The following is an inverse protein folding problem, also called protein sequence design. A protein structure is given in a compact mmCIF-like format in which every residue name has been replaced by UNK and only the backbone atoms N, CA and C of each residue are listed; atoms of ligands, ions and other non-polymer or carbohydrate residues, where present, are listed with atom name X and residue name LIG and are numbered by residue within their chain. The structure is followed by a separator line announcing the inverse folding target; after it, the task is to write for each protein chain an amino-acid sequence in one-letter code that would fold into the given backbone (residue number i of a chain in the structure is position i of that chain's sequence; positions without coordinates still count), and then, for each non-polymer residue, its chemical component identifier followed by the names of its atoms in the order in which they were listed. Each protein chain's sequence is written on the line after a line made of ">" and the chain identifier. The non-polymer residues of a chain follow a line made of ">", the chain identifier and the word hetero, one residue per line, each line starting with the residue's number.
data_IF_005327190905
#
_entry.id   IF_005327190905
#
_cell.length_a   1.000
_cell.length_b   1.000
_cell.length_c   1.000
_cell.angle_alpha   90.00
_cell.angle_beta   90.00
_cell.angle_gamma   90.00
#
_symmetry.space_group_name_H-M   'P 1'
#
loop_
_entity.id
_entity.type
_entity.pdbx_description
1 polymer ?
#
# COMPACT_ATOMS: atom_id res chain seq x y z
N UNK A 1 8.21 -17.95 -6.07
CA UNK A 1 7.40 -19.24 -5.67
C UNK A 1 6.34 -18.95 -4.20
N UNK A 2 5.38 -18.48 -4.14
CA UNK A 2 4.49 -18.43 -2.75
C UNK A 2 4.49 -19.05 -1.62
N UNK A 3 4.82 -18.99 -0.69
CA UNK A 3 5.04 -19.81 0.36
C UNK A 3 3.74 -19.02 1.65
N UNK A 4 3.25 -20.16 2.25
CA UNK A 4 2.05 -20.12 3.12
C UNK A 4 2.37 -20.31 4.07
N UNK A 5 2.77 -19.81 5.47
CA UNK A 5 2.63 -20.50 6.31
C UNK A 5 1.76 -19.90 7.44
N UNK A 6 0.74 -21.15 8.62
CA UNK A 6 -0.13 -20.84 8.66
C UNK A 6 -0.07 -21.34 10.39
N UNK A 7 -0.59 -20.32 10.94
CA UNK A 7 -0.48 -20.49 12.67
C UNK A 7 -1.86 -20.64 13.29
N UNK A 8 -1.64 -21.42 14.22
CA UNK A 8 -3.15 -21.71 15.04
C UNK A 8 -3.23 -20.81 16.36
N UNK A 9 -3.93 -19.79 16.29
CA UNK A 9 -4.55 -19.01 17.04
C UNK A 9 -5.31 -19.96 18.09
N UNK A 10 -5.01 -19.90 19.64
CA UNK A 10 -5.74 -20.06 20.62
C UNK A 10 -7.14 -20.44 21.14
N UNK A 11 -7.92 -19.38 20.06
CA UNK A 11 -9.46 -19.14 19.88
C UNK A 11 -9.92 -20.38 18.66
N UNK A 12 -8.73 -20.86 17.73
CA UNK A 12 -9.37 -21.82 16.80
C UNK A 12 -9.60 -21.16 15.75
N UNK A 13 -8.80 -19.69 15.48
CA UNK A 13 -8.34 -18.97 14.03
C UNK A 13 -7.41 -19.41 13.58
N UNK A 14 -7.46 -19.35 11.82
CA UNK A 14 -5.59 -19.30 11.78
C UNK A 14 -5.60 -17.97 11.05
N UNK A 15 -4.40 -17.80 11.71
CA UNK A 15 -3.19 -16.53 10.96
C UNK A 15 -2.65 -17.16 9.61
N UNK A 16 -2.45 -16.49 8.72
CA UNK A 16 -1.65 -16.64 7.16
C UNK A 16 -0.64 -16.20 7.25
N UNK A 17 0.59 -16.11 7.31
CA UNK A 17 1.32 -15.00 6.58
C UNK A 17 2.11 -15.68 4.98
N UNK A 18 1.61 -14.89 4.20
CA UNK A 18 2.01 -15.01 2.85
C UNK A 18 3.53 -14.68 2.66
N UNK A 19 4.52 -15.27 2.29
CA UNK A 19 5.83 -15.04 2.05
C UNK A 19 6.16 -15.02 0.22
N UNK A 20 6.93 -13.71 -0.26
CA UNK A 20 6.95 -14.23 -2.01
C UNK A 20 8.89 -14.61 -1.59
N UNK A 21 8.97 -15.84 -2.27
CA UNK A 21 10.32 -15.98 -2.79
C UNK A 21 10.86 -15.57 -3.81
N UNK A 22 11.83 -14.96 -3.61
CA UNK A 22 12.66 -14.38 -5.31
C UNK A 22 13.86 -14.82 -4.98
N UNK A 23 14.70 -15.79 -5.89
CA UNK A 23 15.93 -16.40 -5.86
C UNK A 23 15.88 -16.78 -5.07
N UNK A 24 15.46 -17.96 -4.71
CA UNK A 24 15.60 -19.03 -3.24
C UNK A 24 15.35 -18.02 -1.65
N UNK A 25 15.20 -16.85 -1.94
CA UNK A 25 15.36 -15.85 -0.67
C UNK A 25 14.01 -15.85 -0.38
N UNK A 26 13.55 -15.90 1.31
CA UNK A 26 12.00 -16.08 1.53
C UNK A 26 12.42 -13.91 1.58
N UNK A 27 11.52 -13.32 1.11
CA UNK A 27 11.06 -12.06 0.99
C UNK A 27 9.64 -11.92 2.05
N UNK A 28 9.93 -11.75 3.29
CA UNK A 28 8.78 -11.31 4.21
C UNK A 28 7.71 -10.27 3.45
N UNK A 29 6.43 -10.56 2.93
CA UNK A 29 5.38 -9.58 2.81
C UNK A 29 5.41 -8.47 3.87
N UNK A 30 6.06 -7.10 3.97
CA UNK A 30 6.36 -6.30 4.55
C UNK A 30 4.66 -5.50 4.17
N UNK A 31 3.85 -5.74 5.04
CA UNK A 31 1.96 -5.05 4.81
C UNK A 31 2.30 -3.99 4.71
N UNK A 32 1.89 -3.49 3.40
CA UNK A 32 1.97 -1.64 3.43
C UNK A 32 1.47 -1.24 3.76
N UNK A 33 1.00 -0.71 5.23
CA UNK A 33 -0.33 0.00 5.63
C UNK A 33 -0.90 0.77 4.87
N UNK A 34 -2.47 1.54 4.67
CA UNK A 34 -2.59 2.63 3.62
C UNK A 34 -2.44 3.79 3.96
N UNK A 35 -1.74 4.22 2.42
CA UNK A 35 -1.18 5.54 2.69
C UNK A 35 -2.29 6.69 3.02
N UNK A 36 -1.76 8.28 3.21
CA UNK A 36 -2.27 8.84 4.16
C UNK A 36 -1.93 10.18 3.24
N UNK A 37 -2.37 11.62 3.09
CA UNK A 37 -2.00 12.38 2.31
C UNK A 37 -1.72 13.06 3.64
N UNK A 38 -1.20 14.21 3.54
CA UNK A 38 -0.80 15.38 4.34
C UNK A 38 -1.73 16.49 3.97
N UNK A 39 -2.23 16.79 5.52
CA UNK A 39 -3.46 17.76 5.59
C UNK A 39 -3.08 19.04 6.10
N UNK A 40 -3.42 20.51 5.64
CA UNK A 40 -3.04 21.39 5.66
C UNK A 40 -1.55 21.67 6.57
N UNK A 41 -1.30 22.08 7.60
CA UNK A 41 -0.09 22.13 8.42
C UNK A 41 0.81 21.10 9.44
N UNK A 42 -0.26 19.80 9.16
CA UNK A 42 0.38 18.57 9.18
C UNK A 42 1.63 18.41 9.05
N UNK A 43 2.51 17.51 9.74
CA UNK A 43 3.57 16.98 9.60
C UNK A 43 3.75 15.63 8.91
N UNK A 44 4.40 15.23 8.71
CA UNK A 44 4.26 13.60 8.07
C UNK A 44 4.20 12.73 9.65
N UNK A 45 4.69 12.73 10.45
CA UNK A 45 4.44 11.97 11.51
C UNK A 45 3.27 12.34 12.03
N UNK A 46 2.42 13.47 11.74
CA UNK A 46 0.78 13.97 13.06
C UNK A 46 0.22 12.89 11.49
N UNK A 47 0.54 12.95 10.31
CA UNK A 47 -0.29 11.97 9.39
C UNK A 47 -0.49 10.37 9.61
N UNK A 48 0.40 10.32 10.04
CA UNK A 48 0.92 9.14 10.08
C UNK A 48 0.06 8.73 11.57
N UNK A 49 0.39 9.35 12.51
CA UNK A 49 -0.52 9.42 14.28
C UNK A 49 -2.08 9.45 13.67
N UNK A 50 -2.98 10.18 12.55
CA UNK A 50 -4.05 10.23 12.40
C UNK A 50 -4.15 9.22 11.75
N UNK A 51 -3.56 8.36 10.91
CA UNK A 51 -3.80 7.54 10.29
C UNK A 51 -4.22 6.21 11.18
N UNK A 52 -2.86 5.91 12.20
CA UNK A 52 -3.04 4.89 13.51
C UNK A 52 -4.53 5.51 14.13
N UNK A 53 -4.47 6.36 14.41
CA UNK A 53 -5.67 6.74 15.99
C UNK A 53 -7.18 6.38 14.85
N UNK A 54 -6.93 7.19 13.66
CA UNK A 54 -8.32 6.82 12.74
C UNK A 54 -8.90 5.62 12.14
N UNK A 55 -7.71 4.95 11.26
CA UNK A 55 -8.01 3.75 10.73
C UNK A 55 -7.43 2.74 11.38
N UNK A 56 -6.63 2.28 11.99
CA UNK A 56 -5.38 1.24 13.23
C UNK A 56 -6.10 1.14 14.33
N UNK A 57 -6.80 2.01 14.93
CA UNK A 57 -6.82 2.54 16.09
C UNK A 57 -6.54 0.75 17.17
N UNK A 58 -7.03 -0.80 16.40
CA UNK A 58 -7.49 -1.51 17.32
C UNK A 58 -5.76 -2.14 16.91
N UNK A 59 -4.93 -1.95 16.47
CA UNK A 59 -3.42 -2.34 16.28
C UNK A 59 -2.04 -1.69 16.52
N UNK A 60 -3.09 -0.08 16.77
CA UNK A 60 -1.78 1.13 17.01
C UNK A 60 -0.99 0.63 18.51
N UNK A 61 -1.69 0.20 19.56
CA UNK A 61 -0.71 -0.15 20.69
C UNK A 61 0.53 -0.74 20.43
N UNK A 62 0.84 -1.58 19.06
CA UNK A 62 1.85 -3.12 19.15
C UNK A 62 2.42 -1.99 17.90
N UNK A 63 2.30 -1.06 17.28
CA UNK A 63 2.94 -0.43 15.96
C UNK A 63 4.46 0.57 16.68
N UNK A 64 5.51 -0.20 16.44
CA UNK A 64 6.40 0.66 16.30
C UNK A 64 7.24 1.36 15.38
N UNK A 65 7.03 1.97 15.04
CA UNK A 65 7.53 3.24 13.67
C UNK A 65 9.56 2.93 14.26
N UNK A 66 9.99 2.47 13.26
CA UNK A 66 11.27 2.16 13.62
C UNK A 66 12.45 2.76 12.40
N UNK A 67 11.84 3.34 11.39
CA UNK A 67 12.42 4.02 10.36
C UNK A 67 11.92 5.06 9.34
N UNK A 68 12.27 5.97 8.34
CA UNK A 68 11.62 7.30 8.11
C UNK A 68 12.73 7.26 6.91
N UNK A 69 11.57 7.20 5.40
CA UNK A 69 12.61 7.78 4.34
C UNK A 69 11.42 8.23 3.75
N UNK A 70 12.36 9.89 2.77
CA UNK A 70 11.62 10.45 2.16
C UNK A 70 12.13 10.16 0.81
N UNK A 71 11.28 9.75 -0.11
CA UNK A 71 11.19 9.65 -1.62
C UNK A 71 10.34 10.52 -2.12
N UNK A 72 11.22 11.07 -3.51
CA UNK A 72 10.48 12.13 -4.72
C UNK A 72 10.28 11.24 -5.67
N UNK A 73 9.33 11.33 -6.54
CA UNK A 73 8.90 10.39 -7.85
C UNK A 73 8.12 12.23 -8.28
N UNK A 74 8.81 12.21 -9.33
CA UNK A 74 8.19 12.59 -10.53
C UNK A 74 7.29 12.10 -11.17
N UNK A 75 5.85 12.32 -11.09
CA UNK A 75 4.94 11.70 -12.17
C UNK A 75 5.00 12.43 -13.26
N UNK A 76 4.57 11.55 -13.90
CA UNK A 76 4.43 12.14 -15.17
C UNK A 76 2.68 13.13 -15.54
N UNK A 77 3.16 14.33 -16.51
CA UNK A 77 1.93 15.14 -16.45
C UNK A 77 0.74 14.43 -16.51
N UNK A 78 -0.29 15.30 -15.79
CA UNK A 78 -1.75 14.75 -15.25
C UNK A 78 -1.98 14.83 -16.85
N UNK A 79 -2.81 13.36 -17.33
CA UNK A 79 -3.26 13.58 -18.54
C UNK A 79 -4.64 14.59 -18.56
N UNK A 80 -4.99 14.97 -17.48
CA UNK A 80 -6.35 16.05 -17.76
C UNK A 80 -5.88 17.53 -18.13
N UNK A 81 -4.78 17.89 -16.89
CA UNK A 81 -4.10 19.03 -16.41
C UNK A 81 -3.00 19.03 -17.68
N UNK A 82 -1.92 18.37 -17.94
CA UNK A 82 -1.00 18.59 -18.86
C UNK A 82 0.13 18.97 -17.28
N UNK A 83 0.06 19.38 -16.29
CA UNK A 83 0.63 19.53 -14.90
C UNK A 83 1.93 18.69 -14.65
N UNK A 84 3.03 19.02 -14.92
CA UNK A 84 4.38 18.18 -14.40
C UNK A 84 3.92 18.27 -12.57
N UNK A 85 3.50 16.71 -11.94
CA UNK A 85 3.70 16.70 -10.84
C UNK A 85 4.42 16.13 -10.32
N UNK A 86 5.14 16.77 -9.03
CA UNK A 86 6.13 15.95 -8.31
C UNK A 86 5.26 15.57 -7.24
N UNK A 87 5.75 14.25 -6.74
CA UNK A 87 4.97 13.77 -5.26
C UNK A 87 6.29 13.51 -4.56
N UNK A 88 6.14 13.98 -3.13
CA UNK A 88 6.42 13.49 -2.05
C UNK A 88 6.15 13.04 -0.56
N UNK A 89 6.78 12.10 -0.96
CA UNK A 89 6.53 10.62 0.30
C UNK A 89 7.04 10.39 0.44
N UNK A 90 6.51 10.37 2.20
CA UNK A 90 7.38 9.44 3.52
C UNK A 90 6.66 8.33 3.61
N UNK A 91 8.00 7.60 3.51
CA UNK A 91 7.60 6.11 3.86
C UNK A 91 7.84 5.95 5.43
N UNK A 92 7.42 5.19 6.40
CA UNK A 92 7.70 4.51 7.50
C UNK A 92 7.86 3.17 7.52
N UNK A 93 8.99 3.00 7.95
CA UNK A 93 9.00 1.33 8.01
C UNK A 93 8.24 1.19 10.26
N UNK A 94 7.74 0.33 10.31
CA UNK A 94 7.37 -0.34 11.50
C UNK A 94 7.58 -1.47 11.96
N UNK A 95 8.02 -2.04 12.98
CA UNK A 95 7.53 -3.58 13.31
C UNK A 95 6.66 -3.63 14.52
N UNK A 96 5.97 -4.59 14.77
CA UNK A 96 5.20 -5.11 15.81
C UNK A 96 5.97 -5.23 17.17
N UNK A 97 5.44 -4.92 18.07
CA UNK A 97 5.81 -5.63 19.79
C UNK A 97 5.79 -6.58 19.59
N UNK A 98 6.97 -7.21 20.29
CA UNK A 98 6.69 -8.66 20.47
C UNK A 98 6.58 -8.97 22.30
N UNK A 99 5.23 -9.53 22.45
CA UNK A 99 4.37 -10.46 21.78
C UNK A 99 3.14 -9.65 21.80
N UNK A 100 3.24 -9.15 20.14
CA UNK A 100 1.61 -9.03 19.76
C UNK A 100 0.38 -9.79 19.95
N UNK A 101 -0.43 -9.21 20.88
CA UNK A 101 -1.63 -9.68 20.68
C UNK A 101 -2.47 -8.45 20.22
N UNK A 102 -3.56 -9.21 19.49
CA UNK A 102 -4.81 -8.77 18.57
C UNK A 102 -5.48 -8.27 19.76
N UNK A 103 -6.64 -7.22 19.66
CA UNK A 103 -7.51 -7.30 20.71
C UNK A 103 -8.43 -8.27 20.82
N UNK A 104 -9.25 -9.07 21.60
CA UNK A 104 -10.22 -9.72 21.49
C UNK A 104 -11.63 -9.20 20.97
N UNK A 105 -11.59 -8.26 20.34
CA UNK A 105 -12.60 -7.59 19.83
C UNK A 105 -12.35 -7.43 18.64
N UNK A 106 -10.75 -7.46 17.67
CA UNK A 106 -10.78 -7.80 16.47
C UNK A 106 -11.62 -8.64 15.69
N UNK A 107 -12.32 -8.07 14.78
CA UNK A 107 -13.01 -8.92 13.59
C UNK A 107 -12.49 -8.31 12.62
N UNK A 108 -11.12 -9.46 11.60
CA UNK A 108 -11.13 -9.34 10.47
C UNK A 108 -12.23 -8.87 9.56
N UNK A 109 -12.18 -7.76 8.42
CA UNK A 109 -12.94 -7.30 7.53
C UNK A 109 -12.62 -8.76 6.88
N UNK A 110 -13.92 -9.66 6.16
CA UNK A 110 -14.11 -10.63 5.25
C UNK A 110 -13.42 -9.99 4.10
N UNK A 111 -12.50 -10.15 3.64
CA UNK A 111 -11.87 -9.86 2.34
C UNK A 111 -12.45 -10.08 1.32
N UNK A 112 -13.75 -9.29 0.66
CA UNK A 112 -14.19 -9.34 -0.75
C UNK A 112 -12.99 -9.58 -1.77
N UNK A 113 -13.10 -10.84 -2.51
CA UNK A 113 -12.32 -10.73 -3.51
C UNK A 113 -12.50 -10.46 -4.68
N UNK A 114 -12.50 -8.85 -4.37
CA UNK A 114 -12.35 -8.00 -5.63
C UNK A 114 -11.51 -8.43 -6.81
N UNK A 115 -11.80 -9.20 -7.99
CA UNK A 115 -11.14 -9.51 -9.02
C UNK A 115 -10.09 -8.57 -9.06
N UNK A 116 -9.00 -8.79 -8.93
CA UNK A 116 -7.58 -8.21 -9.43
C UNK A 116 -7.45 -8.17 -10.87
N UNK A 117 -7.91 -7.58 -11.87
CA UNK A 117 -7.99 -7.59 -13.18
C UNK A 117 -7.93 -5.95 -13.29
N UNK A 118 -6.88 -5.89 -14.14
CA UNK A 118 -6.37 -4.03 -14.13
C UNK A 118 -5.49 -3.31 -13.47
N UNK A 119 -4.86 -4.02 -13.09
CA UNK A 119 -3.67 -3.09 -13.06
C UNK A 119 -2.04 -3.08 -13.98
N UNK A 120 -2.52 -4.14 -14.94
CA UNK A 120 -1.36 -4.14 -16.25
C UNK A 120 -2.25 -3.87 -17.04
N UNK A 121 -1.70 -3.00 -17.83
CA UNK A 121 -1.82 -2.48 -19.70
C UNK A 121 -3.07 -1.28 -19.64
N UNK A 122 -2.22 -0.33 -19.23
CA UNK A 122 -3.07 1.33 -19.60
C UNK A 122 -1.77 1.90 -20.53
N UNK A 123 -0.65 1.16 -21.37
CA UNK A 123 -0.09 1.60 -22.54
C UNK A 123 -0.76 2.19 -23.31
N UNK A 124 -1.52 2.97 -23.65
CA UNK A 124 -2.22 3.59 -25.04
C UNK A 124 -1.61 3.57 -25.72
N UNK A 125 -1.52 2.46 -26.86
CA UNK A 125 -1.06 2.65 -28.04
C UNK A 125 -2.68 3.05 -29.11
N UNK A 126 -2.42 4.64 -29.24
CA UNK A 126 -3.61 5.44 -29.44
C UNK A 126 -3.04 4.89 -31.28
N UNK A 127 -4.50 4.78 -32.28
CA UNK A 127 -4.11 4.48 -33.42
C UNK A 127 -3.55 5.49 -34.11
N UNK A 128 -2.65 5.69 -35.15
CA UNK A 128 -2.59 7.12 -35.85
C UNK A 128 -3.77 7.57 -36.78
N UNK A 129 -4.19 8.77 -36.02
CA UNK A 129 -5.42 8.93 -37.40
C UNK A 129 -4.73 9.47 -38.55
N UNK A 130 -4.34 9.08 -39.78
CA UNK A 130 -4.34 9.33 -41.17
C UNK A 130 -5.12 10.81 -41.53
N UNK A 131 -5.02 11.47 -41.43
CA UNK A 131 -5.33 13.14 -42.51
C UNK A 131 -5.10 12.67 -43.53
N UNK A 132 -6.10 11.74 -44.61
CA UNK A 132 -6.18 12.04 -45.78
C UNK A 132 -7.43 13.10 -46.23
N UNK A 133 -7.00 14.16 -47.15
CA UNK A 133 -7.97 14.85 -47.69
C UNK A 133 -6.75 15.92 -47.99
N UNK A 134 -6.36 16.48 -49.41
CA UNK A 134 -6.74 15.84 -50.75
C UNK A 134 -7.92 16.98 -51.61
N UNK A 135 -7.48 17.94 -52.06
CA UNK A 135 -8.56 18.39 -52.84
C UNK A 135 -9.83 18.96 -53.01
N UNK A 136 -9.88 20.16 -53.02
CA UNK A 136 -9.54 21.43 -54.72
C UNK A 136 -9.50 22.58 -53.81
#
# INVERSE_FOLDING_TARGET
>A
KAQLQLSRCGDGRLLAQLAKCVDDQLVHVACTLPETKVQGEETPKDALQRLLHQRLSHIRPGIIATSQAVTVRDCASDSEYGIPTRLHLTTFEAELESPFELPSSFTPLKAQAQSMQALGNTVGRRPATSKRNSMQ
#
